data_IF_807136030723
#
_entry.id   IF_807136030723
#
_cell.length_a   1.000
_cell.length_b   1.000
_cell.length_c   1.000
_cell.angle_alpha   90.00
_cell.angle_beta   90.00
_cell.angle_gamma   90.00
#
_symmetry.space_group_name_H-M   'P 1'
#
loop_
_entity.id
_entity.type
_entity.pdbx_description
1 polymer ?
#
# COMPACT_ATOMS: atom_id res chain seq x y z
N UNK A 1 -23.11 38.22 -53.61
CA UNK A 1 -21.88 37.36 -54.02
C UNK A 1 -20.77 38.37 -53.98
N UNK A 2 -19.66 38.06 -53.11
CA UNK A 2 -18.60 38.99 -52.68
C UNK A 2 -17.33 38.15 -52.86
N UNK A 3 -16.53 38.62 -54.50
CA UNK A 3 -15.59 38.61 -54.80
C UNK A 3 -14.46 39.07 -54.01
N UNK A 4 -13.24 39.18 -53.31
CA UNK A 4 -12.41 39.94 -52.81
C UNK A 4 -11.32 39.09 -53.40
N UNK A 5 -10.46 39.56 -53.85
CA UNK A 5 -8.99 39.46 -54.47
C UNK A 5 -7.90 39.74 -53.70
N UNK A 6 -6.98 38.54 -53.40
CA UNK A 6 -5.52 38.95 -52.71
C UNK A 6 -4.50 39.52 -53.46
N UNK A 7 -3.80 40.49 -52.39
CA UNK A 7 -3.17 40.92 -52.40
C UNK A 7 -1.39 41.00 -51.77
N UNK A 8 -1.09 40.23 -51.99
CA UNK A 8 0.92 39.79 -51.67
C UNK A 8 1.61 41.06 -51.64
N UNK A 9 1.79 41.23 -50.66
CA UNK A 9 2.91 42.37 -50.56
C UNK A 9 4.29 42.22 -49.35
N UNK A 10 5.15 41.81 -50.16
CA UNK A 10 6.49 41.76 -49.33
C UNK A 10 7.11 42.94 -48.67
N UNK A 11 7.34 42.78 -47.24
CA UNK A 11 8.29 43.93 -46.79
C UNK A 11 8.92 42.87 -46.03
N UNK A 12 10.37 42.87 -46.66
CA UNK A 12 11.90 42.50 -45.57
C UNK A 12 11.87 43.30 -44.90
N UNK A 13 12.54 42.88 -43.84
CA UNK A 13 13.80 43.80 -42.52
C UNK A 13 14.35 43.17 -42.13
N UNK A 14 15.67 43.19 -42.39
CA UNK A 14 17.08 42.98 -41.35
C UNK A 14 17.29 43.67 -40.24
N UNK A 15 17.36 42.87 -39.06
CA UNK A 15 18.20 43.19 -38.20
C UNK A 15 18.86 42.04 -37.36
N UNK A 16 20.08 42.24 -36.77
CA UNK A 16 20.80 41.34 -36.22
C UNK A 16 20.46 40.55 -34.94
N UNK A 17 20.44 38.94 -35.14
CA UNK A 17 20.86 38.76 -33.78
C UNK A 17 22.05 38.04 -33.08
N UNK A 18 22.62 39.00 -32.24
CA UNK A 18 23.48 38.46 -31.68
C UNK A 18 23.03 39.07 -29.75
N UNK A 19 23.35 38.14 -28.72
CA UNK A 19 23.55 38.65 -27.49
C UNK A 19 21.63 37.71 -26.88
N UNK A 20 21.65 36.49 -26.68
CA UNK A 20 20.36 36.32 -25.83
C UNK A 20 19.88 34.56 -25.43
N UNK A 21 21.72 34.24 -25.66
CA UNK A 21 21.64 32.77 -25.68
C UNK A 21 22.03 31.79 -24.33
N UNK A 22 22.09 32.47 -23.13
CA UNK A 22 22.82 31.77 -22.20
C UNK A 22 22.40 31.49 -20.86
N UNK A 23 21.02 31.74 -20.58
CA UNK A 23 20.45 32.18 -19.15
C UNK A 23 19.42 31.37 -18.83
N UNK A 24 18.67 30.50 -19.48
CA UNK A 24 17.28 29.43 -19.83
C UNK A 24 18.27 27.78 -19.68
N UNK A 25 19.36 27.33 -19.91
CA UNK A 25 20.10 26.07 -19.93
C UNK A 25 20.66 25.95 -18.59
N UNK A 26 20.93 26.66 -17.90
CA UNK A 26 21.38 26.53 -16.35
C UNK A 26 20.20 25.89 -15.28
N UNK A 27 19.17 26.02 -15.95
CA UNK A 27 17.71 26.83 -14.42
C UNK A 27 17.37 24.56 -14.68
N UNK A 28 17.71 23.96 -15.59
CA UNK A 28 17.23 22.93 -15.73
C UNK A 28 18.06 21.50 -15.14
N UNK A 29 19.20 21.88 -14.69
CA UNK A 29 20.33 20.72 -14.52
C UNK A 29 20.15 20.62 -13.19
N UNK A 30 19.71 21.69 -11.88
CA UNK A 30 19.95 21.25 -10.49
C UNK A 30 18.68 20.80 -9.80
N UNK A 31 17.19 20.42 -10.70
CA UNK A 31 16.40 19.71 -9.50
C UNK A 31 15.48 18.71 -9.61
N UNK A 32 16.47 17.93 -10.61
CA UNK A 32 16.40 16.61 -10.55
C UNK A 32 17.13 15.30 -10.29
N UNK A 33 18.22 15.99 -9.05
CA UNK A 33 19.25 15.01 -8.62
C UNK A 33 18.84 14.75 -6.79
N UNK A 34 17.56 15.65 -6.36
CA UNK A 34 17.47 15.90 -4.91
C UNK A 34 16.21 14.95 -4.13
N UNK A 35 16.11 14.02 -5.09
CA UNK A 35 14.82 13.15 -4.67
C UNK A 35 15.08 12.24 -3.63
N UNK A 36 16.40 12.00 -3.16
CA UNK A 36 16.60 10.85 -2.53
C UNK A 36 17.72 11.03 -1.33
N UNK A 37 17.09 12.84 -0.13
CA UNK A 37 18.18 13.33 0.91
C UNK A 37 17.27 14.01 1.12
N UNK A 38 16.88 14.10 2.52
CA UNK A 38 16.47 15.06 3.21
C UNK A 38 16.91 16.05 2.99
N UNK A 39 15.50 17.54 3.37
CA UNK A 39 16.59 18.96 3.00
C UNK A 39 17.27 19.26 4.40
N UNK A 40 17.88 19.98 4.26
CA UNK A 40 18.97 20.65 5.19
C UNK A 40 17.90 21.26 6.49
N UNK A 41 16.71 21.74 5.98
CA UNK A 41 16.15 22.77 6.82
C UNK A 41 14.89 21.14 7.44
N UNK A 42 14.95 20.32 7.18
CA UNK A 42 13.77 18.99 7.85
C UNK A 42 14.77 18.21 8.50
N UNK A 43 16.40 18.18 8.42
CA UNK A 43 17.33 17.84 8.94
C UNK A 43 17.77 18.30 10.37
N UNK A 44 17.96 19.86 10.17
CA UNK A 44 18.10 21.30 11.65
C UNK A 44 16.87 20.60 12.68
N UNK A 45 15.31 20.60 11.62
CA UNK A 45 14.07 20.79 12.47
C UNK A 45 14.17 19.19 13.29
N UNK A 46 14.40 18.01 12.59
CA UNK A 46 14.54 16.96 13.52
C UNK A 46 15.33 16.90 14.32
N UNK A 47 16.54 17.44 14.41
CA UNK A 47 17.44 17.45 15.03
C UNK A 47 17.66 18.74 16.57
N UNK A 48 16.68 19.44 16.09
CA UNK A 48 16.20 20.52 16.58
C UNK A 48 15.67 19.70 17.90
N UNK A 49 14.50 19.10 17.37
CA UNK A 49 13.72 18.44 18.10
C UNK A 49 13.89 17.59 19.57
N UNK A 50 14.84 17.12 18.65
CA UNK A 50 15.30 15.82 19.48
C UNK A 50 16.98 15.90 20.15
N UNK A 51 16.67 17.47 20.26
CA UNK A 51 17.71 18.12 21.13
C UNK A 51 19.43 17.08 20.73
N UNK A 52 19.50 16.99 19.88
CA UNK A 52 20.87 16.71 19.16
C UNK A 52 21.77 17.58 18.39
N UNK A 53 22.94 17.80 18.63
CA UNK A 53 23.72 18.64 18.36
C UNK A 53 23.71 18.97 16.78
N UNK A 54 23.69 20.19 16.27
CA UNK A 54 23.31 20.61 14.86
C UNK A 54 24.38 19.94 13.50
N UNK A 55 23.87 19.36 12.98
CA UNK A 55 24.55 18.36 11.96
C UNK A 55 24.08 18.60 10.44
N UNK A 56 24.90 18.29 9.26
CA UNK A 56 24.35 18.24 7.62
C UNK A 56 23.67 17.45 7.22
N UNK A 57 23.69 16.21 8.67
CA UNK A 57 23.32 14.90 8.05
C UNK A 57 22.73 14.14 9.19
N UNK A 58 21.84 13.34 8.93
CA UNK A 58 21.64 12.40 10.34
C UNK A 58 22.01 11.59 10.60
N UNK A 59 22.57 11.56 12.32
CA UNK A 59 23.62 10.80 12.96
C UNK A 59 23.66 9.05 12.49
N UNK A 60 22.78 8.78 11.77
CA UNK A 60 22.36 7.34 11.27
C UNK A 60 21.76 7.00 9.91
N UNK A 61 21.79 5.83 9.04
CA UNK A 61 20.86 6.25 7.95
C UNK A 61 19.31 6.03 8.13
N UNK A 62 18.62 6.69 7.46
CA UNK A 62 17.32 6.82 7.03
C UNK A 62 16.84 5.93 8.43
N UNK A 63 16.20 4.65 7.43
CA UNK A 63 15.88 3.18 8.25
C UNK A 63 15.86 3.38 9.54
N UNK A 64 17.35 3.08 9.95
CA UNK A 64 17.73 3.19 11.45
C UNK A 64 17.29 4.09 12.31
N UNK A 65 17.45 5.37 11.76
CA UNK A 65 17.15 6.72 12.44
C UNK A 65 15.70 6.81 12.84
N UNK A 66 14.83 6.46 11.66
CA UNK A 66 13.47 6.43 11.87
C UNK A 66 12.54 5.13 12.53
N UNK A 67 13.62 4.43 12.78
CA UNK A 67 13.39 3.16 13.62
C UNK A 67 13.35 3.15 15.49
N UNK A 68 14.69 4.24 15.41
CA UNK A 68 14.79 4.84 16.85
C UNK A 68 14.21 5.27 17.11
N UNK A 69 13.54 6.80 16.96
CA UNK A 69 13.15 7.42 16.81
C UNK A 69 11.53 7.92 16.58
N UNK A 70 10.84 6.64 15.70
CA UNK A 70 9.68 7.00 15.13
C UNK A 70 8.63 7.46 16.55
N UNK A 71 8.94 6.85 17.93
CA UNK A 71 8.08 6.85 18.63
C UNK A 71 7.75 8.15 19.39
N UNK A 72 8.85 9.05 19.31
CA UNK A 72 9.16 10.55 20.14
C UNK A 72 8.83 11.55 18.81
N UNK A 73 9.11 11.30 17.24
CA UNK A 73 8.76 12.30 16.45
C UNK A 73 7.50 12.32 16.10
N UNK A 74 7.14 13.37 15.96
CA UNK A 74 5.74 14.11 15.76
C UNK A 74 4.97 13.89 14.47
N UNK A 75 4.03 13.57 13.55
CA UNK A 75 3.69 13.06 12.25
C UNK A 75 4.38 14.57 10.90
N UNK A 76 4.49 15.31 11.33
CA UNK A 76 4.96 16.58 10.41
C UNK A 76 6.53 16.60 10.32
N UNK A 77 7.08 16.22 11.46
CA UNK A 77 8.42 15.91 11.36
C UNK A 77 9.00 13.97 10.83
N UNK A 78 8.22 13.13 10.86
CA UNK A 78 8.03 12.11 10.23
C UNK A 78 7.61 11.93 8.27
N UNK A 79 6.87 12.72 7.78
CA UNK A 79 6.71 13.44 6.86
C UNK A 79 8.11 13.30 5.41
N UNK A 80 8.97 14.17 5.94
CA UNK A 80 10.11 13.67 5.10
C UNK A 80 10.43 12.57 4.59
N UNK A 81 10.64 11.82 5.50
CA UNK A 81 11.23 10.07 5.02
C UNK A 81 10.25 9.33 4.27
N UNK A 82 9.06 10.04 4.05
CA UNK A 82 8.72 9.29 3.08
C UNK A 82 9.09 9.42 1.46
N UNK A 83 9.90 10.68 1.03
CA UNK A 83 10.41 11.11 0.03
C UNK A 83 11.75 9.54 -0.01
N UNK A 84 12.31 9.15 0.90
CA UNK A 84 13.51 9.25 1.25
C UNK A 84 13.58 7.43 1.05
N UNK A 85 12.51 6.75 2.28
CA UNK A 85 12.27 5.64 2.08
C UNK A 85 10.84 5.02 1.56
N UNK A 86 11.16 3.64 1.03
CA UNK A 86 9.78 3.27 0.64
C UNK A 86 9.03 2.27 1.87
N UNK A 87 7.97 2.47 1.15
CA UNK A 87 6.87 1.83 2.12
C UNK A 87 7.39 0.09 2.79
N UNK A 88 7.76 -0.67 1.48
CA UNK A 88 8.63 -1.73 2.20
C UNK A 88 9.72 -1.77 2.54
N UNK A 89 10.72 -1.01 2.28
CA UNK A 89 11.73 -0.88 4.12
C UNK A 89 11.14 -0.60 4.68
N UNK A 90 9.95 0.49 4.75
CA UNK A 90 9.55 1.26 6.17
C UNK A 90 8.96 -0.17 7.16
N UNK A 91 8.48 -0.99 6.34
CA UNK A 91 7.96 -2.04 6.91
C UNK A 91 8.72 -2.92 7.89
N UNK A 92 9.76 -2.98 7.21
CA UNK A 92 11.04 -3.84 8.49
C UNK A 92 10.89 -3.25 10.13
N UNK A 93 10.51 -1.36 10.43
CA UNK A 93 9.94 -1.32 11.44
C UNK A 93 9.46 -1.60 12.10
N UNK A 94 9.11 -2.72 13.44
CA UNK A 94 8.20 -3.24 13.89
C UNK A 94 6.74 -2.59 14.04
N UNK A 95 7.09 -1.08 15.11
CA UNK A 95 6.24 -0.14 15.00
C UNK A 95 5.40 0.26 14.01
N UNK A 96 5.89 0.10 12.39
CA UNK A 96 5.02 0.87 11.26
C UNK A 96 4.59 -0.60 10.96
N UNK A 97 5.18 -1.85 10.86
CA UNK A 97 4.40 -2.81 10.65
C UNK A 97 3.21 -2.66 11.54
N UNK A 98 3.27 -2.84 12.62
CA UNK A 98 2.38 -2.69 13.99
C UNK A 98 1.36 -1.87 13.65
N UNK A 99 1.61 -0.28 13.28
CA UNK A 99 0.54 0.93 13.15
C UNK A 99 -0.60 0.38 12.00
N UNK A 100 0.60 -0.41 10.55
CA UNK A 100 -0.69 -1.05 9.77
C UNK A 100 -1.27 -2.01 9.85
N UNK A 101 -1.07 -3.05 10.73
CA UNK A 101 -1.94 -4.28 11.02
C UNK A 101 -2.94 -3.89 12.06
N UNK A 102 -2.46 -2.56 12.79
CA UNK A 102 -3.67 -1.78 13.19
C UNK A 102 -4.93 -1.15 12.54
N UNK A 103 -4.58 -0.79 11.90
CA UNK A 103 -5.53 0.05 10.59
C UNK A 103 -6.06 -0.91 9.92
N UNK A 104 -5.16 -1.92 9.44
CA UNK A 104 -6.13 -3.16 8.70
C UNK A 104 -7.21 -4.11 9.14
N UNK A 105 -6.90 -4.34 10.98
CA UNK A 105 -7.62 -4.65 11.32
C UNK A 105 -9.09 -3.86 12.16
N UNK A 106 -8.99 -2.77 11.51
CA UNK A 106 -10.21 -1.65 12.17
C UNK A 106 -11.31 -2.28 11.71
N UNK A 107 -12.48 -2.02 12.71
CA UNK A 107 -14.16 -1.94 12.33
C UNK A 107 -14.27 -1.04 12.50
N UNK A 108 -15.06 -0.62 10.68
CA UNK A 108 -15.04 -1.05 9.61
C UNK A 108 -13.53 -1.45 8.93
N UNK A 109 -13.71 -2.49 8.28
CA UNK A 109 -12.50 -2.73 7.46
C UNK A 109 -11.74 -1.30 6.42
N UNK A 110 -10.62 -1.18 6.68
CA UNK A 110 -10.68 0.29 5.27
C UNK A 110 -11.15 -0.11 3.94
N UNK A 111 -11.91 0.73 3.37
CA UNK A 111 -12.66 0.61 2.05
C UNK A 111 -11.18 0.00 0.91
N UNK A 112 -9.73 0.13 1.06
CA UNK A 112 -9.12 0.26 0.06
C UNK A 112 -8.11 -1.44 0.44
N UNK A 113 -8.44 -1.85 1.04
CA UNK A 113 -8.68 -3.47 1.75
C UNK A 113 -9.34 -4.45 1.74
N UNK A 114 -10.70 -3.76 0.93
CA UNK A 114 -11.54 -4.83 0.80
C UNK A 114 -11.65 -5.58 -0.77
N UNK A 115 -11.93 -6.52 -1.28
CA UNK A 115 -11.85 -7.33 -2.63
C UNK A 115 -12.63 -6.37 -3.36
N UNK A 116 -13.78 -5.47 -3.28
CA UNK A 116 -14.52 -4.19 -4.18
C UNK A 116 -13.50 -3.33 -4.42
N UNK A 117 -12.56 -3.03 -3.94
CA UNK A 117 -11.63 -2.04 -4.14
C UNK A 117 -10.17 -2.48 -4.83
N UNK A 118 -9.67 -3.53 -3.83
CA UNK A 118 -8.69 -4.34 -4.08
C UNK A 118 -8.59 -4.69 -5.86
N UNK A 119 -10.10 -5.12 -6.23
CA UNK A 119 -9.72 -5.76 -7.13
C UNK A 119 -9.24 -4.99 -8.77
N UNK A 120 -10.01 -3.59 -8.29
CA UNK A 120 -9.74 -2.62 -9.49
C UNK A 120 -8.33 -1.95 -9.14
N UNK A 121 -7.67 -1.99 -8.51
CA UNK A 121 -6.08 -1.98 -8.08
C UNK A 121 -5.54 -2.68 -8.59
N UNK A 122 -5.64 -4.62 -8.21
CA UNK A 122 -4.97 -5.46 -8.50
C UNK A 122 -5.90 -6.46 -9.78
N UNK A 123 -6.38 -6.18 -10.43
CA UNK A 123 -6.97 -7.01 -11.40
C UNK A 123 -6.50 -8.10 -11.96
N UNK A 124 -5.22 -8.32 -12.09
CA UNK A 124 -4.50 -9.38 -12.75
C UNK A 124 -4.64 -10.55 -11.12
N UNK A 125 -4.10 -9.86 -10.32
CA UNK A 125 -4.03 -10.59 -8.74
C UNK A 125 -5.89 -11.03 -8.91
N UNK A 126 -6.47 -10.95 -9.03
CA UNK A 126 -7.86 -10.73 -8.59
C UNK A 126 -8.41 -12.33 -9.66
N UNK A 127 -7.77 -11.80 -10.90
CA UNK A 127 -7.79 -12.73 -12.03
C UNK A 127 -7.34 -14.49 -11.73
N UNK A 128 -6.23 -14.47 -11.70
CA UNK A 128 -5.20 -15.22 -11.20
C UNK A 128 -5.60 -16.09 -10.37
N UNK A 129 -6.25 -15.77 -9.25
CA UNK A 129 -7.26 -16.55 -8.19
C UNK A 129 -8.17 -16.62 -8.55
N UNK A 130 -9.07 -16.63 -9.84
CA UNK A 130 -10.08 -17.61 -9.90
C UNK A 130 -11.42 -16.12 -10.10
N UNK A 131 -10.96 -15.27 -9.66
CA UNK A 131 -11.95 -13.65 -9.72
C UNK A 131 -12.70 -13.53 -11.30
N UNK A 132 -13.47 -13.01 -11.08
CA UNK A 132 -14.13 -12.29 -12.79
C UNK A 132 -13.50 -11.36 -13.43
N UNK A 133 -13.47 -11.48 -14.38
CA UNK A 133 -12.01 -10.37 -15.61
C UNK A 133 -12.77 -9.36 -15.62
N UNK A 134 -14.42 -8.84 -15.43
CA UNK A 134 -15.01 -8.22 -15.61
C UNK A 134 -15.43 -7.35 -13.86
N UNK A 135 -14.82 -6.71 -13.38
CA UNK A 135 -15.32 -6.15 -12.12
C UNK A 135 -16.77 -5.37 -12.09
N UNK A 136 -17.57 -6.10 -11.51
CA UNK A 136 -19.11 -5.55 -11.44
C UNK A 136 -18.84 -4.20 -10.74
N UNK A 137 -19.73 -2.96 -11.00
CA UNK A 137 -19.90 -1.38 -10.68
C UNK A 137 -19.77 -1.32 -9.19
N UNK A 138 -18.35 -0.87 -8.76
CA UNK A 138 -18.47 -0.93 -7.52
C UNK A 138 -19.42 0.42 -6.40
N UNK A 139 -19.04 0.55 -5.25
CA UNK A 139 -20.22 1.38 -4.49
C UNK A 139 -20.10 2.95 -5.05
N UNK A 140 -19.13 3.21 -5.54
CA UNK A 140 -18.89 4.43 -6.18
C UNK A 140 -19.62 5.02 -7.10
N UNK A 141 -19.53 4.56 -8.01
CA UNK A 141 -20.48 3.89 -9.00
C UNK A 141 -22.31 4.49 -8.78
N UNK A 142 -22.56 3.45 -7.69
CA UNK A 142 -23.57 3.46 -7.08
C UNK A 142 -24.13 4.88 -6.57
N UNK A 143 -23.00 5.13 -5.68
CA UNK A 143 -23.02 6.69 -4.81
C UNK A 143 -23.02 8.01 -5.73
N UNK A 144 -22.99 7.82 -6.88
CA UNK A 144 -22.96 8.92 -7.91
C UNK A 144 -24.19 9.08 -8.20
N UNK A 145 -25.08 8.40 -8.87
CA UNK A 145 -26.76 7.84 -8.61
C UNK A 145 -27.55 8.95 -7.49
N UNK A 146 -27.22 8.29 -6.53
CA UNK A 146 -27.32 7.86 -5.25
C UNK A 146 -27.69 9.66 -4.55
N UNK A 147 -26.43 10.23 -4.63
CA UNK A 147 -26.05 11.59 -4.00
C UNK A 147 -27.09 12.73 -5.33
N UNK A 148 -27.33 12.44 -6.80
CA UNK A 148 -28.01 13.33 -7.56
C UNK A 148 -29.78 12.89 -7.20
N UNK A 149 -30.12 12.25 -6.40
CA UNK A 149 -31.29 10.99 -6.07
C UNK A 149 -32.06 12.71 -5.12
N UNK A 150 -30.45 12.44 -3.84
CA UNK A 150 -31.13 12.91 -2.73
C UNK A 150 -30.50 14.42 -2.73
N UNK A 151 -29.40 15.19 -2.97
CA UNK A 151 -28.59 15.98 -2.31
C UNK A 151 -28.84 17.23 -3.73
N UNK A 152 -28.61 16.67 -4.85
CA UNK A 152 -28.31 17.71 -6.05
C UNK A 152 -29.24 18.63 -6.26
N UNK A 153 -30.79 18.31 -5.94
CA UNK A 153 -31.93 18.69 -5.92
C UNK A 153 -33.39 18.49 -4.96
N UNK A 154 -33.05 19.10 -3.98
CA UNK A 154 -34.44 18.04 -2.92
C UNK A 154 -35.77 19.14 -3.34
N UNK A 155 -36.53 17.75 -3.40
CA UNK A 155 -38.19 17.44 -3.82
C UNK A 155 -38.66 18.17 -4.85
N UNK A 156 -37.09 17.47 -6.06
CA UNK A 156 -37.54 17.57 -7.32
C UNK A 156 -36.52 16.04 -7.85
N UNK A 157 -36.54 14.83 -6.73
CA UNK A 157 -35.88 13.97 -7.08
C UNK A 157 -36.55 12.66 -8.47
N UNK A 158 -37.71 13.44 -8.82
CA UNK A 158 -38.70 12.70 -9.60
C UNK A 158 -38.53 12.87 -11.01
N UNK A 159 -37.62 14.43 -10.81
CA UNK A 159 -37.98 15.08 -12.55
C UNK A 159 -37.08 14.57 -13.23
N UNK A 160 -37.71 13.93 -14.90
CA UNK A 160 -36.51 13.45 -15.38
C UNK A 160 -35.27 13.98 -16.06
N UNK A 161 -34.76 15.04 -15.74
CA UNK A 161 -33.55 15.65 -15.70
C UNK A 161 -32.41 15.45 -14.64
N UNK A 162 -32.93 14.99 -13.54
CA UNK A 162 -32.53 14.87 -12.23
C UNK A 162 -31.95 13.17 -12.25
N UNK A 163 -33.44 12.79 -13.10
CA UNK A 163 -32.96 11.24 -13.64
C UNK A 163 -31.38 11.01 -14.46
N UNK A 164 -32.02 11.57 -15.61
CA UNK A 164 -31.22 11.25 -16.28
C UNK A 164 -29.59 12.23 -16.31
N UNK A 165 -29.10 12.95 -15.26
CA UNK A 165 -28.11 13.73 -14.59
C UNK A 165 -27.72 12.12 -13.79
N UNK A 166 -28.42 11.35 -12.74
CA UNK A 166 -27.87 10.59 -11.80
C UNK A 166 -27.28 9.65 -12.43
N UNK A 167 -27.95 8.94 -13.73
CA UNK A 167 -27.81 7.75 -14.88
C UNK A 167 -26.18 8.45 -16.18
N UNK A 168 -25.91 9.62 -16.06
CA UNK A 168 -25.11 10.13 -16.32
C UNK A 168 -23.86 10.34 -16.00
N UNK A 169 -23.87 10.63 -14.25
CA UNK A 169 -22.54 10.68 -13.52
C UNK A 169 -22.38 9.30 -12.95
N UNK A 170 -23.38 8.42 -13.03
CA UNK A 170 -22.81 6.72 -12.93
C UNK A 170 -22.10 6.60 -13.95
N UNK A 171 -22.58 6.48 -15.21
CA UNK A 171 -22.09 6.13 -16.08
C UNK A 171 -20.41 6.83 -16.60
N UNK A 172 -20.06 8.11 -16.34
CA UNK A 172 -18.82 8.75 -15.83
C UNK A 172 -18.08 7.99 -14.99
N UNK A 173 -18.60 7.60 -13.92
CA UNK A 173 -17.98 7.19 -12.67
C UNK A 173 -17.73 5.21 -12.94
N UNK A 174 -18.50 4.73 -13.95
CA UNK A 174 -18.13 3.38 -14.64
C UNK A 174 -16.93 3.48 -15.87
N UNK A 175 -17.38 4.89 -16.05
CA UNK A 175 -15.67 4.66 -17.24
C UNK A 175 -14.41 5.06 -16.74
N UNK A 176 -14.54 6.07 -15.46
CA UNK A 176 -12.96 6.66 -14.50
C UNK A 176 -12.48 5.00 -14.24
N UNK A 177 -13.75 4.39 -13.75
CA UNK A 177 -13.30 2.78 -12.73
C UNK A 177 -12.46 2.36 -13.84
N UNK A 178 -13.02 1.96 -15.18
CA UNK A 178 -12.98 1.10 -16.40
C UNK A 178 -11.03 1.63 -16.80
N UNK A 179 -10.97 2.75 -16.91
CA UNK A 179 -9.76 3.74 -17.16
C UNK A 179 -8.56 3.65 -15.97
N UNK A 180 -8.77 3.53 -15.00
CA UNK A 180 -8.13 3.20 -13.85
C UNK A 180 -7.84 1.52 -13.41
N UNK A 181 -8.55 0.46 -13.79
CA UNK A 181 -8.36 -0.83 -14.08
C UNK A 181 -7.59 -0.81 -15.34
N UNK A 182 -7.76 -0.34 -16.48
CA UNK A 182 -7.01 -0.69 -17.74
C UNK A 182 -5.67 0.17 -17.31
N UNK A 183 -5.12 0.83 -16.70
CA UNK A 183 -3.95 1.51 -15.84
C UNK A 183 -3.30 0.85 -14.87
N UNK A 184 -4.29 0.10 -13.86
CA UNK A 184 -3.99 -0.96 -12.68
C UNK A 184 -3.46 -2.50 -13.72
N UNK A 185 -4.29 -2.35 -14.78
CA UNK A 185 -2.96 -4.12 -15.43
C UNK A 185 -2.13 -3.63 -15.96
N UNK A 186 -1.83 -2.73 -16.88
CA UNK A 186 -0.57 -1.92 -17.16
C UNK A 186 0.38 -1.92 -16.20
N UNK A 187 0.01 -1.53 -14.59
CA UNK A 187 1.40 -1.19 -14.05
C UNK A 187 1.31 -2.67 -13.36
N UNK A 188 0.57 -3.52 -12.82
CA UNK A 188 0.85 -4.72 -12.35
C UNK A 188 1.83 -5.70 -13.62
N UNK A 189 1.82 -5.60 -14.48
CA UNK A 189 2.71 -6.14 -15.88
C UNK A 189 4.14 -5.84 -15.68
N UNK A 190 3.95 -4.35 -14.93
CA UNK A 190 5.33 -4.01 -15.24
C UNK A 190 6.31 -4.22 -13.81
N UNK A 191 5.27 -4.69 -12.80
CA UNK A 191 5.86 -4.64 -11.60
C UNK A 191 6.08 -6.89 -12.02
N UNK A 192 5.49 -7.32 -13.07
CA UNK A 192 5.65 -8.82 -12.87
C UNK A 192 7.09 -8.81 -13.90
N UNK A 193 7.24 -8.00 -14.92
CA UNK A 193 8.46 -7.85 -15.61
C UNK A 193 9.53 -7.81 -15.19
N UNK A 194 9.94 -6.60 -14.23
CA UNK A 194 10.98 -6.62 -13.30
C UNK A 194 11.24 -7.89 -12.58
N UNK A 195 11.15 -8.91 -12.29
CA UNK A 195 11.04 -10.36 -11.75
C UNK A 195 11.88 -11.13 -12.86
N UNK A 196 12.00 -11.00 -14.27
CA UNK A 196 12.38 -11.97 -15.24
C UNK A 196 13.86 -10.82 -16.40
N UNK A 197 14.93 -11.17 -15.86
CA UNK A 197 16.04 -10.64 -16.60
C UNK A 197 15.72 -11.23 -18.28
N UNK A 198 15.60 -10.52 -19.04
CA UNK A 198 15.90 -10.23 -20.48
C UNK A 198 16.44 -11.91 -20.66
N UNK A 199 15.43 -12.53 -21.25
CA UNK A 199 16.02 -13.29 -22.80
C UNK A 199 15.41 -11.90 -23.77
N UNK A 200 15.98 -11.44 -24.38
CA UNK A 200 15.75 -10.72 -25.57
C UNK A 200 15.72 -11.92 -27.09
N UNK A 201 14.49 -12.32 -27.05
CA UNK A 201 13.68 -12.64 -28.34
C UNK A 201 12.37 -12.58 -28.03
N UNK A 202 11.77 -13.03 -29.40
CA UNK A 202 10.32 -12.28 -29.51
C UNK A 202 9.58 -10.91 -29.03
N UNK A 203 9.41 -10.40 -30.38
CA UNK A 203 8.85 -9.62 -31.68
C UNK A 203 7.44 -10.57 -31.89
N UNK A 204 6.78 -9.67 -32.25
CA UNK A 204 5.43 -9.87 -32.37
C UNK A 204 3.87 -10.59 -32.70
N UNK A 205 3.42 -10.86 -31.95
CA UNK A 205 1.64 -11.38 -32.36
C UNK A 205 1.27 -12.46 -31.67
N UNK A 206 0.68 -12.32 -31.31
CA UNK A 206 -0.83 -13.38 -30.12
C UNK A 206 -0.42 -13.64 -29.20
N UNK A 207 -1.23 -12.63 -28.24
CA UNK A 207 -1.13 -13.07 -26.76
C UNK A 207 -1.95 -13.51 -26.29
N UNK A 208 -2.38 -15.16 -26.95
CA UNK A 208 -3.39 -16.06 -26.26
C UNK A 208 -3.26 -16.23 -24.83
N UNK A 209 -3.93 -15.41 -24.35
CA UNK A 209 -4.39 -15.70 -23.06
C UNK A 209 -4.66 -16.88 -22.71
N UNK A 210 -3.80 -17.41 -21.67
CA UNK A 210 -4.23 -19.13 -21.34
C UNK A 210 -5.89 -19.20 -21.15
N UNK A 211 -6.68 -19.71 -21.85
CA UNK A 211 -7.61 -19.66 -21.62
C UNK A 211 -8.06 -21.33 -21.10
N UNK A 212 -7.63 -21.35 -19.30
CA UNK A 212 -7.94 -21.74 -18.59
C UNK A 212 -9.60 -21.79 -18.21
N UNK A 213 -10.21 -23.05 -19.35
CA UNK A 213 -11.20 -23.07 -19.22
C UNK A 213 -12.62 -22.92 -18.87
N UNK A 214 -13.54 -23.19 -19.99
CA UNK A 214 -14.95 -22.45 -20.12
C UNK A 214 -15.75 -22.46 -19.34
N UNK A 215 -17.11 -21.56 -18.89
CA UNK A 215 -17.80 -21.36 -18.19
C UNK A 215 -18.54 -22.27 -17.55
N UNK A 216 -17.93 -22.90 -16.49
CA UNK A 216 -18.53 -23.53 -15.20
C UNK A 216 -18.60 -22.45 -14.38
N UNK A 217 -19.84 -21.71 -14.39
CA UNK A 217 -19.76 -21.00 -13.42
C UNK A 217 -19.71 -21.44 -12.14
N UNK A 218 -18.52 -20.74 -11.65
CA UNK A 218 -17.87 -20.96 -10.40
C UNK A 218 -19.45 -20.82 -9.37
N UNK A 219 -19.22 -21.53 -8.17
CA UNK A 219 -20.41 -21.40 -7.30
C UNK A 219 -20.32 -19.72 -6.93
N UNK A 220 -21.38 -19.77 -6.31
CA UNK A 220 -21.42 -18.44 -5.54
C UNK A 220 -20.39 -18.59 -4.24
N UNK A 221 -20.59 -19.81 -3.16
CA UNK A 221 -19.78 -20.01 -2.48
C UNK A 221 -18.53 -20.27 -2.71
N UNK A 222 -17.73 -20.60 -3.97
CA UNK A 222 -16.87 -20.84 -4.93
C UNK A 222 -15.52 -19.10 -5.02
N UNK A 223 -16.68 -18.09 -5.21
CA UNK A 223 -16.24 -16.94 -5.19
C UNK A 223 -16.35 -16.32 -3.87
N UNK A 224 -17.24 -16.59 -3.25
CA UNK A 224 -16.83 -16.01 -1.93
C UNK A 224 -15.48 -16.36 -1.34
N UNK A 225 -14.98 -17.34 -1.40
CA UNK A 225 -13.49 -18.34 -1.39
C UNK A 225 -12.99 -17.23 -1.45
N UNK A 226 -12.39 -17.20 -2.99
CA UNK A 226 -11.88 -16.10 -3.91
C UNK A 226 -12.27 -14.95 -3.03
N UNK A 227 -12.84 -14.01 -2.77
CA UNK A 227 -13.04 -13.22 -1.99
C UNK A 227 -12.13 -12.85 -1.07
N UNK A 228 -12.06 -13.81 -0.28
CA UNK A 228 -11.84 -14.07 1.45
C UNK A 228 -9.90 -13.70 1.05
N UNK A 229 -9.85 -15.10 -0.20
CA UNK A 229 -8.41 -15.35 0.18
C UNK A 229 -7.39 -14.16 -0.56
N UNK A 230 -8.34 -13.27 -1.48
CA UNK A 230 -8.07 -12.04 -1.97
C UNK A 230 -8.14 -11.03 -1.03
N UNK A 231 -9.23 -10.55 -0.21
CA UNK A 231 -8.78 -9.74 0.84
C UNK A 231 -7.56 -10.07 1.98
N UNK A 232 -7.80 -11.23 1.93
CA UNK A 232 -6.20 -11.90 2.57
C UNK A 232 -5.04 -11.23 2.06
N UNK A 233 -4.27 -11.42 0.97
CA UNK A 233 -3.81 -11.33 0.20
C UNK A 233 -3.22 -9.97 -0.04
N UNK A 234 -4.15 -9.41 -0.42
CA UNK A 234 -4.09 -7.70 -0.27
C UNK A 234 -3.82 -7.32 1.25
N UNK A 235 -4.52 -7.81 2.16
CA UNK A 235 -4.26 -7.47 3.78
C UNK A 235 -2.50 -7.25 3.73
N UNK A 236 -1.89 -8.88 3.44
CA UNK A 236 -0.36 -9.34 3.33
C UNK A 236 0.24 -8.00 2.73
N UNK A 237 -0.22 -8.16 1.48
CA UNK A 237 0.68 -6.96 0.66
C UNK A 237 1.31 -5.79 1.52
N UNK A 238 -0.35 -5.39 2.05
CA UNK A 238 -0.65 -4.13 2.58
C UNK A 238 0.51 -3.78 3.99
N UNK A 239 0.19 -4.95 4.81
CA UNK A 239 1.31 -4.62 5.58
C UNK A 239 2.63 -4.62 5.37
N UNK A 240 3.30 -5.51 4.72
CA UNK A 240 4.80 -5.79 3.66
C UNK A 240 4.76 -4.31 3.12
N UNK A 241 3.94 -3.63 3.03
CA UNK A 241 4.52 -2.67 2.33
C UNK A 241 4.45 -2.33 0.88
N UNK A 242 4.08 -3.38 -0.21
CA UNK A 242 4.03 -3.50 -1.52
C UNK A 242 2.87 -3.48 -2.15
N UNK A 243 1.89 -3.15 -1.93
CA UNK A 243 0.33 -2.68 -2.76
C UNK A 243 0.95 -0.95 -2.68
N UNK A 244 -0.07 -0.45 -3.70
CA UNK A 244 0.02 0.46 -4.25
C UNK A 244 -0.95 2.14 -3.21
N UNK A 245 -1.31 1.35 -2.26
CA UNK A 245 -2.30 2.41 -1.54
C UNK A 245 -1.30 3.32 -0.95
N UNK A 246 -1.68 4.90 -0.67
CA UNK A 246 -0.60 5.67 -0.16
C UNK A 246 -0.57 5.07 1.60
N UNK A 247 0.43 4.76 1.86
CA UNK A 247 1.13 4.31 3.20
C UNK A 247 1.43 5.49 4.48
N UNK A 248 1.47 7.04 3.87
CA UNK A 248 2.02 7.59 4.98
C UNK A 248 1.34 8.17 6.44
N UNK A 249 0.25 7.78 5.61
CA UNK A 249 -0.95 8.34 6.98
C UNK A 249 -1.36 6.81 8.08
N UNK A 250 -0.71 5.63 7.28
CA UNK A 250 -0.63 4.87 8.59
C UNK A 250 0.64 4.56 9.40
N UNK A 251 1.78 5.00 8.02
CA UNK A 251 3.26 4.94 8.90
C UNK A 251 3.48 6.17 9.98
N UNK A 252 2.71 7.38 9.85
CA UNK A 252 3.39 7.87 11.00
C UNK A 252 2.58 8.64 11.42
N UNK A 253 1.00 8.35 11.53
CA UNK A 253 0.08 8.65 12.46
C UNK A 253 -0.03 7.32 13.64
N UNK A 254 -0.29 8.24 14.98
CA UNK A 254 0.02 7.16 15.77
C UNK A 254 -1.66 6.64 16.40
N UNK A 255 -1.74 5.65 16.59
CA UNK A 255 -3.02 5.02 16.51
C UNK A 255 -4.26 5.49 17.44
N UNK A 256 -5.63 5.88 17.71
CA UNK A 256 -6.62 6.47 18.62
C UNK A 256 -6.05 6.17 19.83
N UNK A 257 -6.02 4.12 19.89
CA UNK A 257 -5.97 3.68 21.00
C UNK A 257 -4.34 3.14 21.90
N UNK A 258 -3.22 3.60 21.28
CA UNK A 258 -1.93 3.13 21.02
C UNK A 258 -2.13 2.42 20.03
N UNK A 259 -0.53 1.80 20.87
CA UNK A 259 -0.30 0.43 20.28
C UNK A 259 -0.11 -1.35 20.90
N UNK A 260 -1.09 -1.68 20.89
CA UNK A 260 -1.25 -2.50 21.92
C UNK A 260 -0.22 -4.07 21.69
N UNK A 261 -0.20 -3.93 20.81
CA UNK A 261 0.87 -5.00 20.23
C UNK A 261 1.98 -4.92 20.77
N UNK A 262 2.73 -3.72 20.55
CA UNK A 262 3.96 -3.09 20.96
C UNK A 262 3.71 -3.17 22.63
N UNK A 263 2.53 -3.04 22.85
CA UNK A 263 2.53 -3.00 24.65
C UNK A 263 3.13 -4.49 25.06
N UNK A 264 1.84 -5.30 24.49
CA UNK A 264 2.56 -6.98 24.17
C UNK A 264 3.88 -7.22 24.75
N UNK A 265 4.75 -6.83 22.92
CA UNK A 265 5.73 -6.98 22.93
C UNK A 265 6.73 -6.89 23.65
N UNK A 266 6.27 -5.53 24.52
CA UNK A 266 7.49 -5.11 25.57
C UNK A 266 7.25 -5.91 26.93
N UNK A 267 6.00 -6.18 27.24
CA UNK A 267 5.84 -7.02 27.92
C UNK A 267 6.43 -8.48 28.35
N UNK A 268 6.47 -8.82 26.74
CA UNK A 268 6.88 -10.48 27.06
C UNK A 268 8.20 -10.21 26.89
N UNK A 269 9.76 -9.04 26.12
CA UNK A 269 10.31 -8.83 26.44
C UNK A 269 10.66 -8.94 28.11
N UNK A 270 10.01 -8.52 28.35
CA UNK A 270 10.34 -8.26 30.24
C UNK A 270 10.40 -9.74 31.44
N UNK A 271 9.80 -10.73 30.36
CA UNK A 271 10.12 -12.00 30.94
C UNK A 271 11.08 -12.71 30.22
N UNK A 272 11.60 -12.34 29.52
CA UNK A 272 12.71 -12.90 28.45
C UNK A 272 14.01 -12.88 29.09
N UNK A 273 14.03 -11.83 30.19
CA UNK A 273 15.43 -11.17 31.01
C UNK A 273 15.67 -11.89 31.84
N UNK A 274 14.26 -12.36 32.46
CA UNK A 274 13.78 -13.09 34.25
C UNK A 274 15.13 -14.64 33.77
N UNK A 275 15.69 -14.54 34.42
CA UNK A 275 16.52 -15.85 34.48
C UNK A 275 15.67 -16.82 35.33
N UNK A 276 15.39 -18.05 34.41
CA UNK A 276 14.10 -19.29 34.87
C UNK A 276 14.24 -18.96 36.48
N UNK A 277 13.60 -19.47 37.24
CA UNK A 277 13.58 -19.27 39.06
C UNK A 277 14.63 -20.45 39.25
N UNK A 278 15.62 -20.36 39.59
CA UNK A 278 16.29 -21.36 40.50
C UNK A 278 15.19 -22.14 41.93
N UNK A 279 14.89 -23.05 41.53
CA UNK A 279 14.56 -24.08 43.06
C UNK A 279 15.73 -23.57 43.98
N UNK A 280 15.65 -23.63 45.53
CA UNK A 280 16.82 -23.91 46.62
C UNK A 280 17.71 -25.00 45.92
N UNK A 281 17.15 -26.25 45.17
CA UNK A 281 17.72 -27.41 44.94
C UNK A 281 18.80 -27.41 43.41
N UNK A 282 18.86 -26.09 42.87
CA UNK A 282 20.00 -25.75 42.12
C UNK A 282 18.98 -27.00 40.58
N UNK A 283 17.76 -26.79 40.94
CA UNK A 283 16.92 -27.56 39.53
C UNK A 283 16.55 -26.58 38.80
N UNK A 284 16.95 -26.20 37.39
CA UNK A 284 15.97 -24.95 36.61
C UNK A 284 14.88 -25.96 36.35
N UNK A 285 13.87 -25.34 36.72
CA UNK A 285 12.40 -25.39 36.02
C UNK A 285 12.50 -24.78 34.60
N UNK A 286 12.42 -25.71 33.63
CA UNK A 286 12.04 -25.48 32.16
C UNK A 286 13.35 -26.03 30.95
N UNK A 287 14.43 -25.85 31.96
CA UNK A 287 15.39 -26.72 31.14
C UNK A 287 15.76 -27.82 30.06
N UNK A 288 15.09 -27.53 29.24
CA UNK A 288 14.92 -29.00 28.25
C UNK A 288 16.19 -29.35 27.69
N UNK A 289 16.60 -30.59 28.56
CA UNK A 289 18.08 -31.19 28.13
C UNK A 289 17.75 -31.58 26.85
N UNK A 290 18.86 -31.14 25.73
CA UNK A 290 19.02 -32.14 24.30
C UNK A 290 20.25 -32.78 24.59
N UNK A 291 20.03 -34.02 24.39
CA UNK A 291 20.97 -35.03 23.87
C UNK A 291 21.55 -36.01 25.00
N UNK A 292 21.66 -37.06 24.97
CA UNK A 292 22.00 -38.31 24.97
C UNK A 292 21.98 -39.12 24.23
N UNK A 293 21.96 -40.63 23.45
CA UNK A 293 21.80 -41.32 22.16
C UNK A 293 21.29 -42.77 23.30
N UNK A 294 20.40 -43.16 22.21
CA UNK A 294 20.17 -44.57 22.01
C UNK A 294 20.21 -45.80 23.62
N UNK A 295 19.02 -46.74 23.81
CA UNK A 295 18.48 -47.68 23.84
C UNK A 295 17.40 -47.89 24.38
N UNK A 296 16.51 -49.00 23.70
CA UNK A 296 15.66 -49.90 24.31
C UNK A 296 14.16 -49.49 24.49
N UNK A 297 13.27 -50.30 23.40
CA UNK A 297 12.02 -50.67 24.23
C UNK A 297 12.01 -50.67 25.48
N UNK A 298 10.89 -49.78 26.36
CA UNK A 298 9.13 -50.07 26.69
C UNK A 298 8.42 -49.12 26.96
N UNK A 299 7.62 -49.42 27.03
CA UNK A 299 6.09 -49.23 26.97
C UNK A 299 5.48 -49.34 28.69
N UNK A 300 4.98 -47.87 28.91
CA UNK A 300 4.31 -47.65 29.73
C UNK A 300 4.04 -45.94 30.06
N UNK A 301 3.07 -45.83 29.59
CA UNK A 301 1.73 -44.90 30.31
C UNK A 301 2.08 -43.81 31.39
N UNK A 302 2.16 -42.45 30.44
CA UNK A 302 1.26 -41.29 31.36
C UNK A 302 0.45 -40.53 31.40
N UNK A 303 -0.81 -41.28 31.93
CA UNK A 303 -2.11 -40.45 31.63
C UNK A 303 -1.61 -38.70 32.24
N UNK A 304 -2.15 -38.05 31.24
CA UNK A 304 -2.02 -36.70 31.79
C UNK A 304 -3.65 -36.29 31.80
N UNK A 305 -4.07 -35.70 32.89
CA UNK A 305 -5.06 -35.93 33.31
C UNK A 305 -6.30 -35.25 33.02
N UNK A 306 -7.08 -35.80 32.96
CA UNK A 306 -9.02 -35.50 32.37
C UNK A 306 -9.39 -34.16 34.05
N UNK A 307 -8.96 -33.19 34.02
CA UNK A 307 -10.13 -32.27 34.76
C UNK A 307 -11.18 -32.32 34.56
N UNK A 308 -12.22 -32.95 34.85
CA UNK A 308 -13.33 -32.53 35.20
C UNK A 308 -14.25 -31.69 35.20
N UNK A 309 -14.83 -30.57 34.34
CA UNK A 309 -15.37 -29.41 35.38
C UNK A 309 -17.22 -29.75 35.59
N UNK A 310 -17.14 -29.61 37.25
CA UNK A 310 -18.72 -29.48 37.19
C UNK A 310 -19.43 -28.98 37.19
N UNK A 311 -20.50 -28.36 35.68
CA UNK A 311 -21.29 -28.03 35.59
C UNK A 311 -22.76 -27.83 36.93
#
# INVERSE_FOLDING_TARGET
MLTITWHCGQAGSSYPSHLGGDILRYAKHLDTMSLNSLTQDDIDRILSYLELPPATTLPSPPLRFLSDHIAVLPPPLLGPFSQITSPRERASIPTIKSRRLIYATQVPIPPELTAEKGRLRWPLLWERMGGSSLPPPSADVREEEAWVAEHFLPGKENVQHVKKLGGFLRGLEEEREMENVVMARRAERRLDDVGEEFDEESDEEDEELPRRSGPGSMDAEEQEEVRRAFEKRILEMFVDGVDTVPYDHVDFAEPAGGDPIGARDREDAYFDDEEPSRTPNGHDQGGGVGHAESLGQDDRSKENGQGEYDY
#
